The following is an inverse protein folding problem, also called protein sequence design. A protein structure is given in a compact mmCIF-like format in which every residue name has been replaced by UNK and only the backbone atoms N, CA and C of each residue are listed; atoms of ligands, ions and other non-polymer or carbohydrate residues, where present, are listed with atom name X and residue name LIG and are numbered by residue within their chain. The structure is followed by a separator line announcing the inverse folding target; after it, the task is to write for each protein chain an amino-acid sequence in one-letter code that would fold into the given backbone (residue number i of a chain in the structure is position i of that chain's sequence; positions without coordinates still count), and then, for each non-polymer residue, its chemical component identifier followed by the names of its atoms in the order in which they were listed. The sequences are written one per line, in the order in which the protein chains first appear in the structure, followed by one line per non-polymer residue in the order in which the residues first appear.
data_IF_325002429295
#
_entry.id   IF_325002429295
#
_cell.length_a   1.000
_cell.length_b   1.000
_cell.length_c   1.000
_cell.angle_alpha   90.00
_cell.angle_beta   90.00
_cell.angle_gamma   90.00
#
_symmetry.space_group_name_H-M   'P 1'
#
loop_
_entity.id
_entity.type
_entity.pdbx_description
1 polymer ?
#
# COMPACT_ATOMS: atom_id res chain seq x y z
N UNK A 1 3.59 0.31 -14.81
CA UNK A 1 3.37 -0.67 -14.58
C UNK A 1 2.67 -1.30 -13.31
N UNK A 2 3.71 -1.02 -11.79
CA UNK A 2 3.05 -1.30 -10.24
C UNK A 2 1.67 -0.55 -10.16
N UNK A 3 1.73 0.78 -10.49
CA UNK A 3 0.34 1.47 -10.35
C UNK A 3 -1.28 0.92 -11.05
N UNK A 4 -0.91 -0.38 -12.32
CA UNK A 4 -1.71 -0.83 -13.03
C UNK A 4 -2.02 -2.24 -12.57
N UNK A 5 -1.32 -2.36 -11.97
CA UNK A 5 -1.19 -4.09 -11.15
C UNK A 5 -1.79 -3.78 -10.03
N UNK A 6 -2.18 -2.69 -9.07
CA UNK A 6 -3.00 -2.44 -7.88
C UNK A 6 -3.97 -1.33 -8.12
N UNK A 7 -4.58 -1.42 -9.92
CA UNK A 7 -5.64 -0.86 -10.10
C UNK A 7 -5.75 0.44 -9.91
N UNK A 8 -4.59 1.37 -9.04
CA UNK A 8 -4.90 2.95 -9.16
C UNK A 8 -5.75 3.99 -10.09
N UNK A 9 -5.46 3.88 -11.47
CA UNK A 9 -6.03 4.28 -12.59
C UNK A 9 -5.05 5.88 -12.88
N UNK A 10 -3.55 5.93 -12.17
CA UNK A 10 -3.08 7.01 -12.57
C UNK A 10 -1.85 6.77 -13.07
N UNK A 11 -1.39 7.61 -14.17
CA UNK A 11 -0.48 7.92 -14.86
C UNK A 11 0.34 8.82 -14.32
N UNK A 12 1.50 8.63 -14.96
CA UNK A 12 2.97 9.49 -14.75
C UNK A 12 2.71 10.94 -15.25
N UNK A 13 1.74 10.84 -16.39
CA UNK A 13 1.00 12.20 -16.88
C UNK A 13 0.15 13.26 -15.93
N UNK A 14 -0.52 12.44 -15.19
CA UNK A 14 -1.57 13.00 -13.73
C UNK A 14 -0.57 13.54 -12.54
N UNK A 15 0.56 12.59 -12.44
CA UNK A 15 1.72 13.07 -11.19
C UNK A 15 2.31 14.25 -11.96
N UNK A 16 2.84 14.39 -13.05
CA UNK A 16 3.30 15.31 -13.40
C UNK A 16 2.57 16.81 -13.37
N UNK A 17 1.25 16.80 -14.02
CA UNK A 17 0.50 17.78 -14.17
C UNK A 17 -0.21 18.16 -12.53
N UNK A 18 -0.39 17.54 -11.70
CA UNK A 18 -0.73 17.51 -10.66
C UNK A 18 0.36 18.24 -9.42
N UNK A 19 1.63 17.88 -9.62
CA UNK A 19 3.13 18.58 -9.23
C UNK A 19 3.59 19.72 -9.90
N UNK A 20 2.85 20.01 -11.23
CA UNK A 20 3.28 21.07 -11.90
C UNK A 20 2.40 22.07 -11.20
N UNK A 21 1.21 21.66 -11.05
CA UNK A 21 -0.03 22.73 -10.57
C UNK A 21 0.37 23.33 -9.16
N UNK A 22 0.45 22.38 -8.28
CA UNK A 22 0.78 22.88 -6.77
C UNK A 22 2.50 23.73 -6.91
N UNK A 23 3.49 23.37 -7.60
CA UNK A 23 4.91 24.30 -7.25
C UNK A 23 4.48 25.61 -8.05
N UNK A 24 3.43 25.54 -9.01
CA UNK A 24 3.22 26.67 -10.09
C UNK A 24 2.08 27.70 -9.18
N UNK A 25 1.78 27.13 -7.99
CA UNK A 25 0.69 28.01 -6.75
C UNK A 25 1.40 28.30 -6.11
N UNK A 26 2.85 28.05 -5.93
CA UNK A 26 3.50 28.32 -4.84
C UNK A 26 3.85 27.53 -3.42
N UNK A 27 3.81 26.24 -3.69
CA UNK A 27 3.91 24.99 -2.80
C UNK A 27 5.37 24.76 -2.93
N UNK A 28 5.73 24.97 -1.82
CA UNK A 28 7.77 24.44 -1.40
C UNK A 28 7.62 22.86 -1.62
N UNK A 29 6.44 22.22 -0.93
CA UNK A 29 6.82 20.88 -0.38
C UNK A 29 6.04 19.90 -1.32
N UNK A 30 6.05 18.77 -1.68
CA UNK A 30 5.24 17.81 -2.16
C UNK A 30 5.61 16.31 -1.23
N UNK A 31 4.70 15.44 -0.56
CA UNK A 31 4.85 14.41 -0.04
C UNK A 31 3.98 13.64 -0.98
N UNK A 32 5.05 12.27 -1.91
CA UNK A 32 4.87 11.03 -1.93
C UNK A 32 4.93 9.69 -1.58
N UNK A 33 3.95 9.01 -1.51
CA UNK A 33 3.17 8.03 -1.12
C UNK A 33 3.50 6.38 -2.06
N UNK A 34 4.47 5.61 -1.35
CA UNK A 34 4.84 4.67 -2.06
C UNK A 34 4.43 3.13 -1.80
N UNK A 35 4.86 1.86 -2.18
CA UNK A 35 4.43 0.52 -1.69
C UNK A 35 5.92 -0.10 -2.30
N UNK A 36 6.07 -0.58 -1.32
CA UNK A 36 7.58 -1.76 -1.47
C UNK A 36 6.74 -3.35 -1.63
N UNK A 37 7.20 -4.74 -2.04
CA UNK A 37 6.90 -5.98 -2.01
C UNK A 37 5.43 -6.15 -2.53
N UNK A 38 5.15 -5.30 -3.10
CA UNK A 38 3.73 -5.56 -4.29
C UNK A 38 4.17 -6.96 -5.24
N UNK A 39 3.28 -7.97 -5.09
CA UNK A 39 2.99 -9.00 -6.43
C UNK A 39 3.75 -8.15 -8.23
N UNK A 40 4.20 -9.38 -8.10
CA UNK A 40 5.20 -8.95 -9.80
C UNK A 40 6.37 -7.80 -9.84
N UNK A 41 6.48 -7.58 -8.26
CA UNK A 41 7.63 -6.33 -8.01
C UNK A 41 8.82 -6.65 -8.31
N UNK A 42 9.76 -5.80 -9.87
CA UNK A 42 10.54 -6.13 -9.43
C UNK A 42 11.83 -5.09 -9.24
N UNK A 43 13.08 -5.17 -8.95
CA UNK A 43 13.63 -4.32 -8.32
C UNK A 43 14.40 -2.82 -9.54
N UNK A 44 13.68 -3.03 -10.93
CA UNK A 44 13.60 -1.99 -11.86
C UNK A 44 12.22 -1.23 -10.91
N UNK A 45 11.72 -1.71 -10.71
CA UNK A 45 10.12 -0.49 -9.95
C UNK A 45 10.12 0.14 -8.89
N UNK A 46 11.17 -0.79 -7.77
CA UNK A 46 12.01 -0.29 -6.58
C UNK A 46 12.82 1.15 -7.24
N UNK A 47 13.56 1.01 -8.16
CA UNK A 47 14.03 2.25 -8.67
C UNK A 47 13.71 2.97 -9.01
N UNK A 48 12.82 2.73 -10.09
CA UNK A 48 11.55 3.80 -10.37
C UNK A 48 11.15 4.92 -9.63
N UNK A 49 10.88 4.22 -8.12
CA UNK A 49 10.27 5.22 -7.24
C UNK A 49 11.13 6.44 -6.99
N UNK A 50 12.20 6.15 -6.87
CA UNK A 50 13.66 6.60 -6.99
C UNK A 50 13.95 7.84 -7.84
N UNK A 51 13.39 7.12 -9.55
CA UNK A 51 13.94 8.33 -10.45
C UNK A 51 12.44 8.80 -10.44
N UNK A 52 11.38 8.63 -10.19
CA UNK A 52 9.78 9.52 -10.09
C UNK A 52 10.24 10.61 -8.84
N UNK A 53 11.02 10.35 -7.36
CA UNK A 53 11.02 11.48 -6.99
C UNK A 53 12.28 12.74 -7.14
N UNK A 54 12.92 11.68 -8.16
CA UNK A 54 14.21 12.91 -8.72
C UNK A 54 13.44 14.19 -9.71
N UNK A 55 12.77 13.64 -10.25
CA UNK A 55 12.20 14.11 -11.73
C UNK A 55 11.57 15.02 -10.91
N UNK A 56 10.59 14.94 -9.75
CA UNK A 56 9.15 15.40 -9.22
C UNK A 56 10.14 16.68 -8.84
N UNK A 57 11.70 16.82 -8.21
CA UNK A 57 12.35 17.64 -7.51
C UNK A 57 12.85 18.13 -8.94
N UNK A 58 13.10 17.83 -9.52
CA UNK A 58 13.59 19.14 -11.05
C UNK A 58 12.55 19.38 -11.18
N UNK A 59 11.64 19.11 -11.48
CA UNK A 59 10.28 19.75 -11.74
C UNK A 59 10.39 20.96 -10.77
N UNK A 60 9.70 20.84 -9.69
CA UNK A 60 9.91 22.03 -8.65
C UNK A 60 10.92 23.09 -8.09
N UNK A 61 12.02 22.53 -8.91
CA UNK A 61 13.23 23.46 -9.04
C UNK A 61 13.46 24.00 -9.95
N UNK A 62 12.81 23.49 -10.84
CA UNK A 62 13.00 24.68 -12.66
C UNK A 62 11.58 25.34 -12.73
N UNK A 63 10.65 25.10 -11.62
CA UNK A 63 8.91 25.89 -11.42
C UNK A 63 9.63 27.46 -10.52
N UNK A 64 9.93 26.53 -9.23
CA UNK A 64 9.88 27.72 -8.36
C UNK A 64 11.44 28.39 -8.49
N UNK A 65 12.45 28.15 -9.32
CA UNK A 65 13.73 28.66 -9.91
C UNK A 65 13.13 30.04 -10.19
N UNK A 66 12.28 30.23 -11.08
CA UNK A 66 11.48 31.26 -11.63
C UNK A 66 11.51 32.36 -10.80
N UNK A 67 11.22 32.85 -9.53
CA UNK A 67 11.12 33.57 -8.47
C UNK A 67 12.53 33.24 -7.72
N UNK A 68 13.75 32.53 -8.02
CA UNK A 68 14.69 32.28 -7.15
C UNK A 68 14.75 31.67 -5.75
N UNK A 69 13.79 30.47 -5.98
CA UNK A 69 13.04 29.83 -4.71
C UNK A 69 13.49 28.54 -4.90
N UNK A 70 14.30 28.04 -6.01
CA UNK A 70 14.53 26.50 -6.17
C UNK A 70 14.84 25.82 -4.92
N UNK A 71 15.92 26.22 -4.13
CA UNK A 71 16.77 25.79 -3.05
C UNK A 71 15.44 25.41 -1.91
N UNK A 72 14.19 26.24 -2.07
CA UNK A 72 13.09 25.71 -1.33
C UNK A 72 12.18 24.64 -1.14
N UNK A 73 12.85 24.46 -2.62
CA UNK A 73 11.98 22.95 -3.06
C UNK A 73 12.44 21.54 -1.78
N UNK A 74 11.38 20.65 -1.16
CA UNK A 74 11.30 19.44 -1.13
C UNK A 74 10.38 18.34 -1.35
N UNK A 75 11.09 17.15 -1.08
CA UNK A 75 10.37 15.93 -1.95
C UNK A 75 10.08 15.19 -0.22
N UNK A 76 8.91 14.98 0.18
CA UNK A 76 8.89 13.31 0.78
C UNK A 76 8.82 12.35 0.24
N UNK A 77 9.67 10.90 0.43
CA UNK A 77 9.43 9.83 -0.32
C UNK A 77 8.49 8.95 0.98
N UNK A 78 7.80 8.60 1.32
CA UNK A 78 7.27 7.22 2.37
C UNK A 78 6.69 6.26 1.65
N UNK A 79 7.39 5.17 1.94
CA UNK A 79 7.70 3.68 1.49
C UNK A 79 7.15 2.70 3.12
N UNK A 80 5.76 2.24 2.64
CA UNK A 80 5.20 1.46 2.92
C UNK A 80 5.68 0.09 2.48
N UNK A 81 5.51 -0.77 3.51
CA UNK A 81 5.39 -2.82 3.36
C UNK A 81 4.22 -2.88 2.60
N UNK A 82 4.32 -3.66 1.27
CA UNK A 82 2.77 -3.88 1.34
C UNK A 82 2.16 -5.35 2.17
N UNK A 83 1.15 -5.22 2.72
CA UNK A 83 0.44 -5.84 3.62
C UNK A 83 -0.71 -6.60 2.74
N UNK A 84 -0.84 -7.77 2.34
CA UNK A 84 -2.20 -8.18 1.90
C UNK A 84 -3.25 -7.99 3.03
N UNK A 85 -4.34 -7.52 2.42
CA UNK A 85 -5.77 -7.33 3.36
C UNK A 85 -6.72 -7.90 2.80
N UNK A 86 -7.77 -8.65 4.31
CA UNK A 86 -8.91 -8.69 3.71
C UNK A 86 -9.83 -8.11 2.99
N UNK A 87 -10.32 -9.18 1.95
CA UNK A 87 -11.64 -8.19 0.79
C UNK A 87 -10.84 -7.61 -0.34
N UNK A 88 -9.69 -7.94 -0.55
CA UNK A 88 -8.81 -7.04 -1.59
C UNK A 88 -8.59 -8.40 -2.73
N UNK A 89 -8.57 -7.86 -4.05
CA UNK A 89 -8.06 -8.91 -4.37
C UNK A 89 -6.34 -9.85 -4.31
N UNK A 90 -5.89 -9.31 -3.59
CA UNK A 90 -4.62 -9.71 -2.60
C UNK A 90 -4.98 -10.49 -1.34
N UNK A 91 -5.84 -10.62 -1.22
CA UNK A 91 -6.32 -11.42 -0.14
C UNK A 91 -5.22 -12.81 -0.01
N UNK A 92 -5.37 -13.89 -1.06
CA UNK A 92 -4.54 -14.87 -0.88
C UNK A 92 -2.99 -14.89 -1.04
N UNK A 93 -2.32 -13.57 -1.30
CA UNK A 93 -1.34 -13.25 -1.50
C UNK A 93 -0.44 -13.57 -0.39
N UNK A 94 1.07 -13.95 -0.34
CA UNK A 94 1.70 -13.68 0.70
C UNK A 94 2.41 -12.40 0.85
N UNK A 95 3.12 -11.85 2.32
CA UNK A 95 3.89 -10.79 2.05
C UNK A 95 5.22 -11.27 2.18
N UNK A 96 6.20 -10.40 1.23
CA UNK A 96 7.22 -10.56 1.13
C UNK A 96 8.19 -10.89 2.39
N UNK A 97 9.12 -11.66 2.06
CA UNK A 97 10.38 -11.97 3.36
C UNK A 97 10.91 -10.74 3.83
N UNK A 98 11.15 -10.44 5.37
CA UNK A 98 11.19 -9.55 5.89
C UNK A 98 12.77 -8.79 5.03
N UNK A 99 13.71 -10.04 5.02
CA UNK A 99 14.78 -9.71 4.41
C UNK A 99 14.83 -9.09 3.07
N UNK A 100 14.34 -9.21 2.32
CA UNK A 100 13.99 -8.65 0.58
C UNK A 100 13.04 -7.46 1.17
N UNK A 101 12.14 -7.45 2.17
CA UNK A 101 11.88 -5.83 2.20
C UNK A 101 12.72 -4.77 2.67
N UNK A 102 13.54 -5.78 3.24
CA UNK A 102 15.08 -4.98 4.09
C UNK A 102 15.78 -4.53 2.74
N UNK A 103 16.06 -4.99 1.90
CA UNK A 103 17.03 -4.46 0.82
C UNK A 103 16.44 -3.68 0.12
N UNK A 104 15.32 -3.88 -0.14
CA UNK A 104 14.54 -3.01 -1.13
C UNK A 104 14.53 -1.47 -0.45
N UNK A 105 14.58 -1.16 0.46
CA UNK A 105 14.59 -0.32 1.26
C UNK A 105 15.74 0.59 1.46
N UNK A 106 16.92 -0.75 1.78
CA UNK A 106 17.73 -0.41 1.45
C UNK A 106 18.70 0.03 -0.05
N UNK A 107 18.48 -0.57 -0.72
CA UNK A 107 18.30 -0.27 -2.42
C UNK A 107 17.75 1.20 -2.45
N UNK A 108 16.46 1.81 -2.04
CA UNK A 108 15.78 3.17 -1.88
C UNK A 108 16.98 4.22 -1.19
N UNK A 109 17.30 4.31 -0.05
CA UNK A 109 18.26 4.87 0.74
C UNK A 109 19.50 5.13 -0.05
N UNK A 110 19.92 4.20 -1.04
CA UNK A 110 21.09 4.42 -1.25
C UNK A 110 20.70 5.38 -2.87
N UNK A 111 19.28 5.27 -3.42
CA UNK A 111 19.19 6.04 -4.40
C UNK A 111 18.85 7.57 -4.15
N UNK A 112 18.04 7.74 -2.65
CA UNK A 112 17.48 9.16 -2.41
C UNK A 112 18.67 9.51 -1.63
N UNK A 113 19.79 9.98 -2.04
CA UNK A 113 21.08 10.87 -1.17
C UNK A 113 20.71 12.17 -1.22
N UNK A 114 19.83 12.89 -2.58
CA UNK A 114 19.52 14.56 -2.10
C UNK A 114 18.71 14.69 -0.50
N UNK A 115 19.56 15.87 -0.20
CA UNK A 115 19.27 16.13 0.87
C UNK A 115 17.70 17.48 0.94
N UNK A 116 17.10 17.48 -0.45
CA UNK A 116 16.00 18.29 -0.98
C UNK A 116 15.04 16.70 -0.52
N UNK A 117 15.70 15.24 -0.63
CA UNK A 117 14.68 14.45 -0.31
C UNK A 117 14.62 14.07 1.02
N UNK A 118 13.66 13.85 1.29
CA UNK A 118 13.24 13.03 2.93
C UNK A 118 12.88 11.73 2.47
N UNK A 119 13.28 10.54 2.67
CA UNK A 119 13.13 9.78 2.99
C UNK A 119 12.49 8.92 4.42
N UNK A 120 11.54 7.84 3.97
CA UNK A 120 10.67 7.69 5.33
C UNK A 120 10.42 6.21 5.15
N UNK A 121 10.42 5.51 5.49
CA UNK A 121 9.72 3.51 5.31
C UNK A 121 9.14 3.15 6.82
N UNK A 122 7.97 1.74 7.06
CA UNK A 122 8.08 1.53 7.72
C UNK A 122 8.89 0.37 7.91
N UNK A 123 9.70 0.12 9.28
CA UNK A 123 9.76 -1.26 10.02
C UNK A 123 9.24 -2.13 9.17
N UNK A 124 9.75 -3.41 8.73
CA UNK A 124 9.75 -4.45 8.23
C UNK A 124 9.27 -5.48 9.79
N UNK A 125 9.28 -5.28 10.94
CA UNK A 125 9.55 -5.70 11.92
C UNK A 125 8.17 -5.82 12.50
N UNK A 126 7.48 -4.23 11.76
CA UNK A 126 6.16 -3.86 12.39
C UNK A 126 5.02 -4.44 11.07
N UNK A 127 5.63 -4.41 9.44
CA UNK A 127 4.84 -4.76 8.68
C UNK A 127 4.51 -6.32 8.70
N UNK A 128 5.74 -6.97 9.71
CA UNK A 128 5.37 -8.22 9.54
C UNK A 128 3.95 -8.36 11.01
N UNK A 129 4.04 -7.79 11.82
CA UNK A 129 2.82 -7.91 12.19
C UNK A 129 1.77 -7.35 12.04
N UNK A 130 1.28 -6.52 11.19
CA UNK A 130 0.56 -5.93 10.14
C UNK A 130 -0.11 -6.68 9.77
N UNK A 131 1.05 -7.53 8.95
CA UNK A 131 0.50 -8.63 8.00
C UNK A 131 -0.37 -9.90 8.72
N UNK A 132 0.16 -10.34 10.27
CA UNK A 132 -0.23 -11.11 10.87
C UNK A 132 -1.91 -11.25 11.42
N UNK A 133 -1.80 -9.51 11.59
CA UNK A 133 -2.99 -9.04 12.02
C UNK A 133 -4.00 -9.25 11.22
N UNK A 134 -3.48 -8.69 10.14
CA UNK A 134 -4.23 -8.15 9.03
C UNK A 134 -5.17 -9.54 8.36
N UNK A 135 -4.12 -10.96 8.69
CA UNK A 135 -4.62 -11.90 7.63
C UNK A 135 -4.98 -13.12 8.59
N UNK A 136 -4.59 -12.73 10.32
CA UNK A 136 -5.46 -13.89 11.10
C UNK A 136 -6.63 -14.41 11.26
N UNK A 137 -6.86 -15.14 11.81
CA UNK A 137 -8.04 -15.91 12.84
C UNK A 137 -8.08 -16.14 13.76
N UNK A 138 -9.25 -16.27 14.74
CA UNK A 138 -9.72 -16.13 16.01
C UNK A 138 -8.20 -16.60 16.80
N UNK A 139 -7.13 -17.15 16.66
CA UNK A 139 -5.94 -17.78 17.33
C UNK A 139 -5.56 -16.53 17.88
N UNK A 140 -5.42 -15.42 16.63
CA UNK A 140 -4.43 -14.45 17.07
C UNK A 140 -4.80 -13.03 18.06
N UNK A 141 -6.04 -13.47 18.91
CA UNK A 141 -7.04 -13.23 19.81
C UNK A 141 -5.56 -13.87 20.95
N UNK A 142 -5.59 -14.67 21.31
CA UNK A 142 -4.45 -15.07 22.22
C UNK A 142 -3.17 -14.61 22.26
N UNK A 143 -2.66 -14.18 20.98
CA UNK A 143 -0.77 -13.64 21.29
C UNK A 143 -1.66 -12.00 21.42
N UNK A 144 -2.43 -11.37 20.52
CA UNK A 144 -3.01 -9.78 20.84
C UNK A 144 -3.06 -9.60 22.50
N UNK A 145 -3.84 -10.66 23.65
CA UNK A 145 -4.09 -10.41 24.86
C UNK A 145 -2.67 -10.50 25.50
N UNK A 146 -1.84 -11.72 25.37
CA UNK A 146 -0.51 -12.02 25.78
C UNK A 146 0.54 -10.67 25.40
N UNK A 147 0.49 -10.29 24.37
CA UNK A 147 1.14 -9.04 24.42
C UNK A 147 0.85 -7.78 24.88
N UNK A 148 -0.29 -7.74 25.23
CA UNK A 148 -0.80 -6.66 25.85
C UNK A 148 -0.57 -7.10 27.53
N UNK A 149 -0.70 -8.28 27.88
CA UNK A 149 -0.29 -8.23 29.32
C UNK A 149 1.14 -7.95 29.95
N UNK A 150 2.00 -8.37 28.89
CA UNK A 150 3.44 -8.56 28.98
C UNK A 150 3.78 -6.61 28.14
N UNK A 151 2.22 -6.03 28.50
CA UNK A 151 2.70 -4.43 28.45
C UNK A 151 2.81 -3.68 26.88
N UNK A 152 2.52 -4.17 26.00
CA UNK A 152 2.48 -3.53 24.20
C UNK A 152 1.39 -2.83 24.48
N UNK A 153 1.21 -1.28 24.58
CA UNK A 153 0.82 -0.60 24.10
C UNK A 153 0.97 0.78 23.11
N UNK A 154 0.64 1.22 22.26
CA UNK A 154 0.77 2.47 21.47
C UNK A 154 2.12 1.83 20.34
N UNK A 155 1.61 0.54 19.90
CA UNK A 155 2.76 -0.25 19.48
C UNK A 155 2.72 0.75 17.84
N UNK A 156 1.92 1.37 17.25
CA UNK A 156 1.33 2.59 16.36
C UNK A 156 2.86 3.17 16.14
N UNK A 157 3.59 3.78 17.64
CA UNK A 157 4.40 4.84 17.41
C UNK A 157 5.50 3.84 18.00
N UNK A 158 6.32 4.07 16.75
CA UNK A 158 7.81 3.27 17.16
C UNK A 158 8.69 3.50 18.22
N UNK A 159 8.55 4.24 18.93
CA UNK A 159 9.06 4.53 20.39
C UNK A 159 9.02 3.58 21.76
N UNK A 160 7.38 3.13 20.81
CA UNK A 160 6.71 2.22 21.68
C UNK A 160 6.41 0.73 21.37
N UNK A 161 6.79 0.42 20.02
CA UNK A 161 7.28 -0.65 19.66
C UNK A 161 8.05 -1.71 20.18
N UNK A 162 7.50 -2.87 21.01
CA UNK A 162 8.59 -3.86 21.26
C UNK A 162 8.72 -5.25 20.63
N UNK A 163 9.18 -5.39 19.44
CA UNK A 163 8.95 -6.74 18.42
C UNK A 163 8.91 -8.08 19.41
N UNK A 164 9.90 -7.81 20.40
CA UNK A 164 10.46 -9.40 21.21
C UNK A 164 9.25 -9.56 22.11
N UNK A 165 8.47 -8.79 22.50
CA UNK A 165 7.48 -8.77 23.26
C UNK A 165 6.39 -9.34 22.25
N UNK A 166 6.19 -8.77 21.36
CA UNK A 166 5.38 -9.74 20.27
C UNK A 166 5.70 -11.20 19.93
N UNK A 167 7.04 -11.45 19.76
CA UNK A 167 7.74 -12.61 19.58
C UNK A 167 7.35 -13.66 20.27
N UNK A 168 7.35 -13.26 21.55
CA UNK A 168 7.51 -13.93 23.12
C UNK A 168 5.66 -14.07 23.24
N UNK A 169 4.92 -13.00 22.92
CA UNK A 169 3.63 -13.59 22.96
C UNK A 169 2.98 -14.80 21.72
N UNK A 170 3.57 -14.61 20.49
CA UNK A 170 3.21 -15.65 19.97
C UNK A 170 4.04 -16.88 20.09
N UNK A 171 5.32 -17.28 21.22
CA UNK A 171 5.59 -18.05 21.49
C UNK A 171 4.48 -18.99 22.34
N UNK A 172 4.10 -18.11 23.61
CA UNK A 172 3.56 -18.38 24.57
C UNK A 172 1.80 -18.82 24.31
N UNK A 173 1.36 -18.26 22.58
CA UNK A 173 0.56 -18.66 22.31
C UNK A 173 0.31 -20.15 21.50
N UNK A 174 1.77 -20.54 21.26
CA UNK A 174 2.00 -21.36 20.49
C UNK A 174 1.55 -21.17 18.88
N UNK A 175 1.88 -20.28 18.74
CA UNK A 175 1.47 -19.71 16.74
C UNK A 175 2.84 -19.12 16.15
N UNK A 176 3.07 -19.44 15.20
CA UNK A 176 3.85 -19.06 14.20
C UNK A 176 3.24 -18.13 13.61
N UNK A 177 3.84 -16.60 13.49
CA UNK A 177 3.67 -15.58 12.87
C UNK A 177 3.65 -15.50 11.23
N UNK A 178 5.01 -16.56 10.87
CA UNK A 178 5.03 -16.66 9.40
C UNK A 178 4.00 -17.61 8.78
N UNK A 179 3.10 -18.83 9.65
CA UNK A 179 2.20 -19.54 9.04
C UNK A 179 0.97 -18.20 8.11
N UNK A 180 0.52 -16.70 9.25
CA UNK A 180 -0.19 -15.55 8.93
C UNK A 180 0.43 -14.79 7.66
N UNK A 181 1.82 -14.47 7.75
CA UNK A 181 2.22 -13.51 6.84
C UNK A 181 2.62 -14.16 5.69
N UNK A 182 3.28 -15.41 5.34
CA UNK A 182 4.15 -15.77 4.35
C UNK A 182 3.66 -16.35 3.98
N UNK A 183 2.39 -17.40 4.57
CA UNK A 183 1.92 -18.25 3.60
C UNK A 183 0.83 -17.81 2.41
N UNK A 184 1.00 -18.09 1.16
CA UNK A 184 -0.30 -18.13 -0.13
C UNK A 184 -0.95 -18.87 0.56
N UNK A 185 -2.28 -18.74 0.35
CA UNK A 185 -3.75 -19.22 0.47
C UNK A 185 -4.28 -19.41 -0.76
N UNK A 186 -4.64 -20.82 -1.13
CA UNK A 186 -5.23 -21.36 -2.00
C UNK A 186 -7.00 -20.42 -2.14
N UNK A 187 -7.40 -20.15 -3.66
CA UNK A 187 -8.63 -19.37 -3.70
C UNK A 187 -10.20 -19.92 -3.38
N UNK A 188 -9.92 -21.14 -3.30
CA UNK A 188 -10.58 -22.13 -2.65
C UNK A 188 -10.72 -22.26 -1.48
N UNK A 189 -9.92 -21.91 -0.29
CA UNK A 189 -9.81 -22.02 1.04
C UNK A 189 -10.56 -21.03 1.65
N UNK A 190 -11.79 -21.48 2.60
CA UNK A 190 -11.70 -20.62 3.38
C UNK A 190 -11.28 -19.95 4.24
N UNK A 191 -11.76 -18.62 4.28
CA UNK A 191 -10.88 -17.49 4.90
C UNK A 191 -11.24 -16.61 6.02
N UNK A 192 -10.42 -16.78 6.93
CA UNK A 192 -11.05 -16.09 8.50
C UNK A 192 -12.44 -15.36 8.60
N UNK A 193 -12.11 -14.31 7.39
CA UNK A 193 -13.40 -13.14 6.98
C UNK A 193 -14.58 -13.81 6.05
N UNK A 194 -14.35 -14.96 5.95
CA UNK A 194 -15.78 -15.19 4.77
C UNK A 194 -16.79 -15.23 5.40
N UNK A 195 -16.29 -15.07 6.79
CA UNK A 195 -18.25 -14.40 7.24
C UNK A 195 -18.45 -13.40 7.41
N UNK A 196 -17.49 -12.34 6.87
CA UNK A 196 -17.94 -11.10 6.72
C UNK A 196 -18.31 -10.78 5.44
N UNK A 197 -19.32 -9.68 4.88
CA UNK A 197 -19.89 -9.33 3.88
C UNK A 197 -19.26 -7.76 3.84
N UNK A 198 -18.73 -7.63 2.79
CA UNK A 198 -18.04 -6.54 2.55
C UNK A 198 -18.45 -5.67 1.14
N UNK A 199 -20.26 -6.59 0.68
CA UNK A 199 -20.96 -6.77 -0.54
C UNK A 199 -20.10 -6.69 -1.97
N UNK A 200 -18.52 -6.92 -1.67
CA UNK A 200 -17.81 -7.52 -3.15
C UNK A 200 -18.09 -8.67 -2.91
N UNK A 201 -18.54 -9.62 -4.13
CA UNK A 201 -18.07 -10.70 -4.67
C UNK A 201 -16.71 -11.40 -4.34
N UNK A 202 -16.42 -12.71 -3.70
CA UNK A 202 -15.15 -13.48 -3.87
C UNK A 202 -14.69 -13.88 -5.33
N UNK A 203 -15.61 -14.06 -6.10
CA UNK A 203 -15.47 -14.12 -7.25
C UNK A 203 -15.04 -12.58 -8.42
N UNK A 204 -15.62 -11.99 -8.18
CA UNK A 204 -15.17 -10.61 -8.61
C UNK A 204 -13.16 -10.55 -8.14
N UNK A 205 -13.48 -10.23 -6.61
CA UNK A 205 -11.64 -10.66 -6.20
C UNK A 205 -11.18 -11.56 -6.72
N UNK A 206 -11.50 -12.84 -7.34
CA UNK A 206 -10.53 -13.53 -7.69
C UNK A 206 -10.38 -13.07 -9.27
N UNK A 207 -11.23 -12.61 -9.95
CA UNK A 207 -11.16 -12.12 -11.22
C UNK A 207 -9.85 -11.03 -10.93
N UNK A 208 -10.10 -9.86 -10.33
CA UNK A 208 -8.99 -8.71 -10.34
C UNK A 208 -7.72 -9.68 -9.93
N UNK A 209 -7.40 -10.10 -9.24
CA UNK A 209 -6.33 -11.43 -8.99
C UNK A 209 -5.34 -11.54 -10.43
N UNK A 210 -6.08 -12.05 -11.12
CA UNK A 210 -6.27 -12.63 -12.44
C UNK A 210 -5.86 -11.84 -13.21
N UNK A 211 -6.37 -10.35 -13.19
CA UNK A 211 -6.53 -9.24 -13.91
C UNK A 211 -4.85 -8.71 -13.59
N UNK A 212 -4.64 -8.25 -11.95
CA UNK A 212 -3.55 -7.89 -11.41
C UNK A 212 -2.58 -8.31 -12.19
N UNK A 213 -1.88 -9.35 -11.95
CA UNK A 213 -1.15 -10.64 -12.56
C UNK A 213 -0.57 -10.37 -14.16
N UNK A 214 -1.50 -10.20 -14.75
CA UNK A 214 -1.51 -9.71 -16.14
C UNK A 214 -1.51 -7.96 -16.34
N UNK A 215 -1.56 -7.29 -15.30
CA UNK A 215 -0.93 -5.91 -15.66
C UNK A 215 -2.25 -5.26 -16.08
N UNK A 216 -3.37 -5.53 -16.18
CA UNK A 216 -4.92 -5.52 -16.75
C UNK A 216 -5.50 -4.24 -15.73
N UNK A 217 -5.51 -3.11 -16.29
CA UNK A 217 -6.60 -2.19 -15.18
C UNK A 217 -7.88 -2.68 -15.03
N UNK A 218 -9.04 -2.80 -14.40
CA UNK A 218 -10.32 -2.40 -13.74
C UNK A 218 -10.84 -1.23 -14.26
N UNK A 219 -11.74 -0.64 -15.39
CA UNK A 219 -12.73 0.83 -15.16
C UNK A 219 -13.17 1.08 -14.32
N UNK A 220 -13.56 2.36 -13.91
CA UNK A 220 -14.04 2.75 -13.25
C UNK A 220 -15.74 2.59 -13.44
N UNK A 221 -16.40 1.79 -12.37
CA UNK A 221 -17.67 1.73 -12.48
C UNK A 221 -18.72 2.78 -12.54
N UNK A 222 -18.17 4.11 -12.07
CA UNK A 222 -18.93 5.24 -11.98
C UNK A 222 -18.98 5.80 -13.46
N UNK A 223 -18.24 5.70 -14.35
CA UNK A 223 -18.43 6.30 -15.80
C UNK A 223 -18.25 5.16 -16.92
N UNK A 224 -17.33 4.32 -16.74
CA UNK A 224 -17.49 3.00 -17.26
C UNK A 224 -18.38 1.90 -17.69
N UNK A 225 -19.25 1.80 -16.73
CA UNK A 225 -20.68 0.64 -16.39
C UNK A 225 -19.88 -0.06 -15.56
N UNK A 226 -20.92 -0.87 -15.11
CA UNK A 226 -20.95 -1.83 -14.01
C UNK A 226 -19.78 -2.84 -14.56
N UNK A 227 -18.69 -3.41 -13.19
CA UNK A 227 -18.01 -4.27 -13.53
C UNK A 227 -17.77 -5.38 -13.08
N UNK A 228 -19.38 -5.33 -12.62
CA UNK A 228 -19.87 -7.00 -11.71
C UNK A 228 -19.13 -7.41 -10.19
N UNK A 229 -18.85 -6.37 -9.33
CA UNK A 229 -18.72 -6.64 -8.01
C UNK A 229 -19.25 -7.10 -7.30
N UNK A 230 -20.98 -6.79 -7.71
CA UNK A 230 -22.27 -7.55 -6.82
C UNK A 230 -22.65 -6.20 -6.14
N UNK A 231 -22.15 -5.41 -5.63
CA UNK A 231 -22.35 -4.66 -4.61
C UNK A 231 -23.74 -3.81 -4.89
N UNK A 232 -23.84 -3.12 -5.71
CA UNK A 232 -25.00 -2.49 -6.30
C UNK A 232 -26.55 -3.34 -6.45
N UNK A 233 -25.90 -4.43 -6.84
CA UNK A 233 -27.61 -5.26 -7.26
C UNK A 233 -28.00 -5.59 -5.95
N UNK A 234 -26.96 -6.56 -4.99
CA UNK A 234 -27.48 -7.19 -3.90
C UNK A 234 -27.54 -6.45 -2.83
N UNK A 235 -27.44 -5.28 -2.59
CA UNK A 235 -27.87 -4.28 -1.63
C UNK A 235 -29.13 -2.78 -2.07
N UNK A 236 -29.26 -3.31 -3.76
CA UNK A 236 -30.53 -2.32 -4.12
C UNK A 236 -30.08 -0.89 -4.29
N UNK A 237 -28.67 -0.78 -4.34
CA UNK A 237 -28.08 0.67 -4.08
C UNK A 237 -27.52 1.24 -5.84
N UNK A 238 -27.96 2.20 -6.14
CA UNK A 238 -26.66 3.03 -6.82
C UNK A 238 -25.67 4.24 -6.39
N UNK A 239 -24.90 4.27 -7.92
CA UNK A 239 -23.97 5.50 -7.54
C UNK A 239 -25.20 6.59 -7.89
N UNK A 240 -24.75 7.94 -7.13
CA UNK A 240 -25.34 9.09 -6.93
C UNK A 240 -23.97 10.19 -7.45
N UNK A 241 -24.01 10.41 -8.42
CA UNK A 241 -22.85 11.61 -8.22
C UNK A 241 -22.93 12.90 -8.16
N UNK A 242 -22.80 13.61 -7.07
CA UNK A 242 -22.89 15.07 -6.63
C UNK A 242 -21.84 15.98 -7.71
N UNK A 243 -22.26 17.07 -8.43
CA UNK A 243 -21.61 17.84 -9.16
C UNK A 243 -21.37 17.17 -10.58
N UNK A 244 -22.43 16.32 -11.34
CA UNK A 244 -21.94 15.63 -12.78
C UNK A 244 -23.15 15.65 -13.39
N UNK A 245 -24.09 16.72 -14.09
CA UNK A 245 -24.76 16.40 -14.80
C UNK A 245 -24.04 17.38 -16.24
N UNK A 246 -23.70 15.98 -16.94
CA UNK A 246 -23.52 16.78 -18.48
C UNK A 246 -22.07 17.18 -19.12
N UNK A 247 -20.95 15.88 -19.22
CA UNK A 247 -19.80 16.18 -19.79
C UNK A 247 -20.08 14.83 -20.94
N UNK A 248 -20.63 15.40 -21.86
CA UNK A 248 -20.48 14.88 -23.03
C UNK A 248 -19.19 14.97 -23.96
#
# INVERSE_FOLDING_TARGET
RLRDVINKNVTEEDLVTAVTAAFAAGWDAVKLYFMIGLPTETMEDVTGIAELAQRVLELGRRIRGKDGKAGRVKVSVSVASFVPKSHTPFQWVSQAPLDELEKRQEHLRNLLRDRAIAFSWTDADKSLLEAVLARGDRRVADVILKAWQQGCRLDGWSEHFDFARWMQAFEEAGLEPCFYSHRERDLEETLPWDHIDSGVSKQFLIREWQRALAGKTTPDCRFAGCTGCRLCQDFDVRNELVGGEGVK
#
